data_IF_378130056527
#
_entry.id   IF_378130056527
#
_cell.length_a   1.000
_cell.length_b   1.000
_cell.length_c   1.000
_cell.angle_alpha   90.00
_cell.angle_beta   90.00
_cell.angle_gamma   90.00
#
_symmetry.space_group_name_H-M   'P 1'
#
loop_
_entity.id
_entity.type
_entity.pdbx_description
1 polymer ?
#
# COMPACT_ATOMS: atom_id res chain seq x y z
N UNK A 1 -1.92 -8.75 -27.25
CA UNK A 1 -2.78 -9.33 -26.42
C UNK A 1 -2.10 -9.15 -25.03
N UNK A 2 -2.21 -7.80 -23.97
CA UNK A 2 -1.44 -7.47 -22.93
C UNK A 2 -1.89 -6.86 -22.02
N UNK A 3 -3.24 -6.54 -22.24
CA UNK A 3 -3.69 -5.84 -20.88
C UNK A 3 -4.95 -7.01 -20.24
N UNK A 4 -4.30 -6.96 -18.98
CA UNK A 4 -4.69 -8.44 -18.21
C UNK A 4 -6.09 -7.49 -17.38
N UNK A 5 -7.18 -7.20 -17.64
CA UNK A 5 -8.31 -6.48 -17.59
C UNK A 5 -8.90 -7.38 -15.62
N UNK A 6 -8.70 -6.42 -14.95
CA UNK A 6 -8.76 -6.50 -13.15
C UNK A 6 -9.94 -7.35 -13.09
N UNK A 7 -10.26 -8.33 -12.89
CA UNK A 7 -11.71 -8.51 -12.62
C UNK A 7 -12.35 -8.26 -11.13
N UNK A 8 -13.61 -7.47 -11.29
CA UNK A 8 -13.94 -7.11 -9.71
C UNK A 8 -13.83 -8.69 -8.58
N UNK A 9 -13.71 -7.84 -7.71
CA UNK A 9 -13.61 -8.55 -6.47
C UNK A 9 -15.30 -9.49 -6.26
N UNK A 10 -15.21 -10.39 -6.37
CA UNK A 10 -16.72 -10.52 -5.96
C UNK A 10 -17.08 -9.84 -4.25
N UNK A 11 -18.15 -9.63 -4.79
CA UNK A 11 -18.90 -8.93 -3.22
C UNK A 11 -19.64 -9.79 -2.28
N UNK A 12 -19.52 -10.72 -1.29
CA UNK A 12 -19.53 -11.46 -0.53
C UNK A 12 -20.98 -10.34 0.45
N UNK A 13 -22.17 -10.75 0.09
CA UNK A 13 -22.46 -9.56 1.38
C UNK A 13 -23.28 -10.79 2.74
N UNK A 14 -22.52 -10.04 3.64
CA UNK A 14 -22.84 -10.67 5.11
C UNK A 14 -24.23 -9.53 5.60
N UNK A 15 -25.59 -10.87 5.81
CA UNK A 15 -26.51 -10.08 5.88
C UNK A 15 -26.10 -9.33 7.84
N UNK A 16 -26.55 -8.12 7.64
CA UNK A 16 -26.65 -7.60 9.13
C UNK A 16 -27.37 -7.64 9.69
N UNK A 17 -27.96 -8.03 10.59
CA UNK A 17 -28.90 -8.57 11.41
C UNK A 17 -28.62 -7.71 12.87
N UNK A 18 -29.65 -6.84 12.84
CA UNK A 18 -29.61 -5.73 14.23
C UNK A 18 -29.40 -6.59 15.58
N UNK A 19 -28.70 -6.20 16.47
CA UNK A 19 -28.36 -6.89 17.96
C UNK A 19 -28.25 -6.02 18.73
N UNK A 20 -29.69 -5.44 19.50
CA UNK A 20 -29.50 -4.60 20.08
C UNK A 20 -28.94 -4.80 21.28
N UNK A 21 -28.08 -6.06 21.80
CA UNK A 21 -27.08 -5.70 22.82
C UNK A 21 -25.78 -5.58 22.22
N UNK A 22 -25.17 -5.30 21.79
CA UNK A 22 -24.10 -4.65 20.81
C UNK A 22 -24.33 -3.58 20.51
N UNK A 23 -25.63 -2.64 20.15
CA UNK A 23 -25.42 -1.39 19.41
C UNK A 23 -24.74 -0.26 20.32
N UNK A 24 -24.78 -0.43 21.55
CA UNK A 24 -24.19 0.77 22.34
C UNK A 24 -22.42 0.45 22.08
N UNK A 25 -22.11 -0.39 22.07
CA UNK A 25 -20.51 -0.62 22.09
C UNK A 25 -20.50 -0.29 20.57
N UNK A 26 -21.02 -0.45 19.43
CA UNK A 26 -21.28 -0.61 18.39
C UNK A 26 -21.04 1.24 18.10
N UNK A 27 -21.96 1.47 18.31
CA UNK A 27 -21.91 3.61 18.10
C UNK A 27 -21.22 3.85 19.33
N UNK A 28 -20.20 3.63 20.36
CA UNK A 28 -19.54 3.82 21.17
C UNK A 28 -17.77 3.75 19.90
N UNK A 29 -17.59 2.45 19.35
CA UNK A 29 -16.54 2.77 18.30
C UNK A 29 -16.88 3.39 17.32
N UNK A 30 -17.32 3.23 16.70
CA UNK A 30 -18.35 4.73 15.40
C UNK A 30 -17.66 5.53 16.18
N UNK A 31 -18.35 6.11 16.99
CA UNK A 31 -17.81 7.79 17.57
C UNK A 31 -16.42 7.76 17.48
N UNK A 32 -16.03 6.69 18.10
CA UNK A 32 -14.61 6.94 18.53
C UNK A 32 -13.35 7.02 17.26
N UNK A 33 -13.64 6.12 15.95
CA UNK A 33 -13.48 6.35 14.77
C UNK A 33 -12.58 4.94 14.43
N UNK A 34 -12.91 4.35 15.62
CA UNK A 34 -12.04 2.62 15.53
C UNK A 34 -12.33 2.14 14.00
N UNK A 35 -13.02 2.45 13.60
CA UNK A 35 -14.16 1.41 12.48
C UNK A 35 -13.29 1.83 11.30
N UNK A 36 -12.69 3.16 10.83
CA UNK A 36 -11.80 3.58 10.04
C UNK A 36 -11.10 2.61 9.42
N UNK A 37 -11.02 1.50 8.98
CA UNK A 37 -9.87 0.56 7.69
C UNK A 37 -9.71 2.10 6.85
N UNK A 38 -8.67 2.72 7.23
CA UNK A 38 -7.68 3.39 6.61
C UNK A 38 -7.08 2.20 6.06
N UNK A 39 -7.26 2.30 4.15
CA UNK A 39 -6.84 1.67 3.42
C UNK A 39 -5.45 2.35 3.34
N UNK A 40 -4.84 1.34 4.00
CA UNK A 40 -3.12 2.00 3.98
C UNK A 40 -2.83 2.49 2.90
N UNK A 41 -2.64 3.84 2.46
CA UNK A 41 -1.85 3.96 0.64
C UNK A 41 -0.54 3.62 1.35
N UNK A 42 -0.22 2.58 0.72
CA UNK A 42 1.03 2.01 0.16
C UNK A 42 2.02 3.71 -0.03
N UNK A 43 3.15 4.22 0.22
CA UNK A 43 4.04 5.29 -0.32
C UNK A 43 4.83 4.38 -1.45
N UNK A 44 4.82 4.76 -2.16
CA UNK A 44 5.34 4.48 -3.15
C UNK A 44 6.68 5.18 -2.94
N UNK A 45 7.58 4.39 -3.18
CA UNK A 45 9.38 4.75 -3.01
C UNK A 45 9.35 5.11 -4.12
N UNK A 46 10.24 6.53 -4.35
CA UNK A 46 10.61 6.92 -5.39
C UNK A 46 12.09 5.52 -5.94
N UNK A 47 11.95 5.24 -6.89
CA UNK A 47 13.71 4.86 -7.08
C UNK A 47 14.90 5.60 -7.73
N UNK A 48 14.50 6.47 -7.35
CA UNK A 48 15.93 7.86 -7.39
C UNK A 48 17.32 7.41 -6.33
N UNK A 49 16.95 6.40 -5.35
CA UNK A 49 17.89 6.12 -4.67
C UNK A 49 19.12 5.08 -5.27
N UNK A 50 17.96 4.30 -6.50
CA UNK A 50 18.59 3.61 -6.99
C UNK A 50 19.16 3.44 -8.12
N UNK A 51 18.82 4.50 -8.48
CA UNK A 51 19.71 4.77 -9.61
C UNK A 51 20.58 5.97 -9.06
N UNK A 52 21.25 6.28 -8.31
CA UNK A 52 22.05 7.21 -7.28
C UNK A 52 23.26 6.45 -7.20
N UNK A 53 22.90 5.01 -6.03
CA UNK A 53 23.51 3.66 -6.03
C UNK A 53 24.19 3.26 -6.93
N UNK A 54 23.52 2.98 -8.17
CA UNK A 54 24.31 2.51 -9.28
C UNK A 54 25.38 3.64 -10.18
N UNK A 55 24.63 4.40 -9.95
CA UNK A 55 25.87 5.64 -10.77
C UNK A 55 26.90 5.32 -9.95
N UNK A 56 26.90 5.96 -8.60
CA UNK A 56 27.96 5.64 -7.47
C UNK A 56 29.08 4.90 -7.79
N UNK A 57 28.27 3.56 -8.08
CA UNK A 57 29.17 1.73 -8.31
C UNK A 57 29.75 2.02 -9.77
N UNK A 58 28.87 2.80 -10.79
CA UNK A 58 29.82 2.54 -11.87
C UNK A 58 30.97 3.75 -12.16
N UNK A 59 30.67 4.70 -11.14
CA UNK A 59 32.13 5.95 -11.20
C UNK A 59 32.59 5.25 -10.47
N UNK A 60 32.60 4.64 -9.49
CA UNK A 60 33.80 3.96 -8.76
C UNK A 60 34.88 2.66 -9.60
N UNK A 61 33.86 2.22 -10.45
CA UNK A 61 34.38 1.01 -11.39
C UNK A 61 35.17 1.48 -12.23
N UNK A 62 34.58 3.02 -13.09
CA UNK A 62 35.49 3.65 -14.06
C UNK A 62 36.56 3.86 -13.51
N UNK A 63 36.53 4.74 -12.40
CA UNK A 63 38.38 5.18 -11.55
C UNK A 63 39.30 4.07 -11.52
N UNK A 64 38.26 3.01 -11.06
CA UNK A 64 39.65 2.27 -10.64
C UNK A 64 40.09 1.53 -11.82
N UNK A 65 39.30 1.16 -12.82
CA UNK A 65 39.90 0.68 -14.55
C UNK A 65 40.81 1.47 -15.07
N UNK A 66 40.84 2.80 -14.68
CA UNK A 66 41.69 3.78 -15.18
C UNK A 66 41.55 4.16 -16.04
N UNK A 67 39.98 4.80 -16.69
CA UNK A 67 38.85 5.16 -18.18
C UNK A 67 39.00 6.41 -17.51
N UNK A 68 39.14 6.64 -16.73
CA UNK A 68 38.88 8.22 -15.99
C UNK A 68 39.44 8.47 -14.88
#
# INVERSE_FOLDING_TARGET
>A
MFFKTIKPKGFNYVPRFYDPEKDPELKRKQRLGFSRNRAHKRKVKSPIYWLLLIGGVIFIYLKFTGII
#
